data_IF_477284934344
#
_entry.id   IF_477284934344
#
_cell.length_a   1.000
_cell.length_b   1.000
_cell.length_c   1.000
_cell.angle_alpha   90.00
_cell.angle_beta   90.00
_cell.angle_gamma   90.00
#
_symmetry.space_group_name_H-M   'P 1'
#
loop_
_entity.id
_entity.type
_entity.pdbx_description
1 polymer ?
#
# COMPACT_ATOMS: atom_id res chain seq x y z
N UNK A 1 -7.93 -18.21 27.33
CA UNK A 1 -7.37 -19.04 26.72
C UNK A 1 -7.62 -19.55 25.40
N UNK A 2 -6.31 -19.02 24.09
CA UNK A 2 -6.25 -19.71 23.13
C UNK A 2 -5.72 -20.84 23.21
N UNK A 3 -6.40 -21.69 22.27
CA UNK A 3 -5.92 -23.13 22.22
C UNK A 3 -5.67 -23.10 20.56
N UNK A 4 -4.61 -24.01 20.41
CA UNK A 4 -4.11 -24.54 19.05
C UNK A 4 -4.06 -26.30 19.23
N UNK A 5 -4.88 -26.12 17.63
CA UNK A 5 -4.64 -27.73 17.45
C UNK A 5 -4.21 -27.92 16.04
N UNK A 6 -3.89 -29.53 15.92
CA UNK A 6 -3.28 -29.63 14.65
C UNK A 6 -3.83 -31.10 14.27
N UNK A 7 -3.64 -31.38 13.02
CA UNK A 7 -4.03 -32.72 12.21
C UNK A 7 -2.54 -33.62 11.83
N UNK A 8 -3.09 -34.53 12.83
CA UNK A 8 -1.46 -35.16 12.81
C UNK A 8 -1.25 -35.91 11.30
N UNK A 9 -2.19 -35.88 10.35
CA UNK A 9 -2.43 -36.54 9.18
C UNK A 9 -1.59 -35.42 7.86
N UNK A 10 -2.04 -34.27 7.84
CA UNK A 10 -1.41 -33.71 6.95
C UNK A 10 -0.91 -32.03 7.83
N UNK A 11 -0.43 -32.10 8.80
CA UNK A 11 -0.10 -30.71 9.68
C UNK A 11 -0.81 -29.33 9.70
N UNK A 12 -2.63 -29.51 9.17
CA UNK A 12 -2.70 -28.48 9.23
C UNK A 12 -3.10 -27.93 10.68
N UNK A 13 -2.86 -26.53 10.89
CA UNK A 13 -3.36 -26.11 12.27
C UNK A 13 -4.21 -24.88 12.31
N UNK A 14 -4.94 -24.83 13.52
CA UNK A 14 -6.02 -23.71 14.22
C UNK A 14 -6.00 -23.63 15.28
N UNK A 15 -6.33 -22.23 15.62
CA UNK A 15 -6.76 -21.59 17.05
C UNK A 15 -8.27 -21.23 16.78
N UNK A 16 -8.70 -22.05 18.28
CA UNK A 16 -9.99 -21.37 19.11
C UNK A 16 -9.42 -20.39 20.24
N UNK A 17 -10.07 -19.28 19.73
CA UNK A 17 -10.35 -18.23 20.66
C UNK A 17 -11.88 -17.96 21.25
N UNK A 18 -12.46 -18.01 22.29
CA UNK A 18 -13.82 -17.81 22.78
C UNK A 18 -14.06 -16.02 22.82
N UNK A 19 -13.56 -15.22 21.82
CA UNK A 19 -14.22 -14.12 21.31
C UNK A 19 -13.84 -13.73 19.83
N UNK A 20 -14.99 -13.38 19.28
CA UNK A 20 -15.49 -12.86 17.80
C UNK A 20 -14.17 -13.15 16.83
N UNK A 21 -14.45 -14.22 15.17
CA UNK A 21 -14.60 -13.19 14.08
C UNK A 21 -13.10 -12.57 13.49
N UNK A 22 -12.06 -12.83 13.12
CA UNK A 22 -10.93 -12.32 12.37
C UNK A 22 -10.72 -12.93 11.18
N UNK A 23 -11.44 -13.21 10.13
CA UNK A 23 -11.05 -14.29 9.32
C UNK A 23 -9.40 -14.11 8.50
N UNK A 24 -9.00 -15.57 8.55
CA UNK A 24 -8.14 -16.28 7.67
C UNK A 24 -8.62 -17.78 7.66
N UNK A 25 -8.41 -18.44 6.03
CA UNK A 25 -8.92 -19.20 5.64
C UNK A 25 -8.82 -20.33 6.29
N UNK A 26 -8.52 -21.05 7.28
CA UNK A 26 -8.55 -21.94 7.96
C UNK A 26 -8.85 -22.00 9.43
N UNK A 27 -10.26 -21.41 9.72
CA UNK A 27 -11.00 -21.97 11.10
C UNK A 27 -12.39 -21.73 10.67
N UNK A 28 -12.88 -22.73 10.61
CA UNK A 28 -13.86 -23.40 10.72
C UNK A 28 -15.01 -22.69 12.09
N UNK A 29 -15.92 -22.13 11.72
CA UNK A 29 -16.77 -21.83 13.13
C UNK A 29 -17.62 -23.07 13.21
N UNK A 30 -17.13 -23.37 14.73
CA UNK A 30 -17.69 -24.45 15.23
C UNK A 30 -16.12 -25.23 15.57
N UNK A 31 -16.54 -26.22 17.45
CA UNK A 31 -15.21 -27.07 17.47
C UNK A 31 -14.76 -27.66 16.36
N UNK A 32 -13.60 -27.41 15.43
CA UNK A 32 -12.95 -28.43 14.64
C UNK A 32 -12.24 -29.47 15.15
N UNK A 33 -13.82 -30.40 15.46
CA UNK A 33 -13.52 -31.83 15.76
C UNK A 33 -12.12 -32.31 14.51
N UNK A 34 -12.79 -32.12 13.18
CA UNK A 34 -12.79 -32.55 11.87
C UNK A 34 -11.54 -31.50 11.34
N UNK A 35 -10.50 -32.00 10.71
CA UNK A 35 -9.85 -31.23 9.88
C UNK A 35 -10.33 -31.30 8.45
N UNK A 36 -9.82 -30.07 8.28
CA UNK A 36 -11.15 -29.55 6.96
C UNK A 36 -10.34 -30.33 5.20
N UNK A 37 -8.75 -30.48 5.67
CA UNK A 37 -8.45 -31.50 4.78
C UNK A 37 -8.00 -32.88 4.19
N UNK A 38 -8.45 -33.86 5.55
CA UNK A 38 -8.26 -34.74 5.46
C UNK A 38 -9.56 -35.80 6.16
N UNK A 39 -10.41 -34.96 6.88
CA UNK A 39 -11.82 -35.48 7.56
C UNK A 39 -11.24 -36.05 8.69
N UNK A 40 -9.93 -35.88 9.20
CA UNK A 40 -9.21 -36.56 10.83
C UNK A 40 -9.78 -36.12 11.52
N UNK A 41 -9.79 -35.99 13.15
CA UNK A 41 -9.92 -35.80 14.95
C UNK A 41 -8.48 -35.18 14.52
N UNK A 42 -9.12 -33.98 14.58
CA UNK A 42 -7.34 -32.88 15.05
C UNK A 42 -7.14 -33.23 16.74
N UNK A 43 -6.07 -33.04 17.01
CA UNK A 43 -5.41 -32.91 18.24
C UNK A 43 -5.34 -32.13 18.92
N UNK A 44 -4.94 -31.60 20.15
CA UNK A 44 -4.64 -30.01 21.01
C UNK A 44 -3.11 -30.09 20.77
N UNK A 45 -2.42 -29.52 20.54
CA UNK A 45 -1.04 -28.92 20.34
C UNK A 45 -0.62 -28.36 21.51
N UNK A 46 0.53 -29.25 21.80
CA UNK A 46 0.97 -28.62 23.50
C UNK A 46 1.99 -27.13 23.06
N UNK A 47 1.61 -26.70 24.85
CA UNK A 47 1.96 -24.95 24.43
C UNK A 47 3.46 -24.87 24.42
N UNK A 48 4.45 -25.80 24.74
CA UNK A 48 5.59 -25.55 24.81
C UNK A 48 5.96 -25.93 22.73
N UNK A 49 4.90 -26.46 22.06
CA UNK A 49 5.06 -26.81 20.61
C UNK A 49 4.84 -24.88 20.23
N UNK A 50 3.26 -24.70 20.66
CA UNK A 50 2.82 -23.14 20.06
C UNK A 50 4.04 -22.16 20.35
N UNK A 51 4.57 -21.85 21.87
CA UNK A 51 5.71 -20.71 22.06
C UNK A 51 6.86 -21.01 20.84
N UNK A 52 7.26 -21.99 20.40
CA UNK A 52 8.94 -22.68 19.75
C UNK A 52 8.71 -21.71 18.95
N UNK A 53 7.92 -22.00 17.71
CA UNK A 53 7.11 -22.47 16.55
C UNK A 53 6.97 -20.74 15.94
N UNK A 54 7.68 -19.85 15.18
CA UNK A 54 6.74 -18.29 15.17
C UNK A 54 5.83 -18.81 13.92
N UNK A 55 4.94 -19.95 13.12
CA UNK A 55 4.60 -19.70 12.79
C UNK A 55 3.01 -19.57 13.41
N UNK A 56 2.90 -19.46 14.75
CA UNK A 56 1.78 -19.38 15.57
C UNK A 56 1.76 -18.35 16.52
N UNK A 57 3.03 -17.17 16.45
CA UNK A 57 2.99 -16.42 17.24
C UNK A 57 2.73 -14.96 16.43
N UNK A 58 2.13 -14.48 15.36
CA UNK A 58 1.58 -13.75 14.97
C UNK A 58 1.92 -13.05 13.80
N UNK A 59 3.10 -13.73 12.97
CA UNK A 59 3.46 -14.17 11.45
C UNK A 59 2.41 -13.81 10.57
N UNK A 60 2.82 -12.97 9.23
CA UNK A 60 1.85 -13.07 8.16
C UNK A 60 1.60 -14.63 8.31
N UNK A 61 0.37 -15.03 7.78
CA UNK A 61 0.15 -16.21 7.16
C UNK A 61 0.55 -16.15 5.85
N UNK A 62 0.80 -15.20 5.14
CA UNK A 62 2.19 -15.64 3.44
C UNK A 62 3.26 -15.11 3.59
N UNK A 63 3.91 -14.71 4.74
CA UNK A 63 4.90 -14.41 4.90
C UNK A 63 5.92 -15.42 4.80
N UNK A 64 7.48 -15.40 3.69
CA UNK A 64 8.63 -16.15 3.97
C UNK A 64 8.73 -16.94 5.29
N UNK A 65 9.15 -16.17 6.29
CA UNK A 65 9.25 -16.48 7.63
C UNK A 65 8.30 -17.43 8.03
N UNK A 66 6.73 -17.22 7.99
CA UNK A 66 5.50 -17.91 8.43
C UNK A 66 6.19 -19.34 7.51
N UNK A 67 6.13 -19.47 6.32
CA UNK A 67 6.46 -20.86 5.59
C UNK A 67 7.24 -21.46 5.98
N UNK A 68 8.38 -20.83 6.42
CA UNK A 68 9.23 -21.13 6.87
C UNK A 68 9.84 -22.03 8.24
N UNK A 69 9.02 -21.24 8.89
CA UNK A 69 8.69 -21.38 10.35
C UNK A 69 7.61 -22.87 10.49
N UNK A 70 6.62 -22.47 10.05
CA UNK A 70 6.10 -23.94 9.39
C UNK A 70 6.29 -25.04 9.16
N UNK A 71 7.37 -25.04 7.96
CA UNK A 71 8.51 -25.99 7.19
C UNK A 71 9.07 -26.79 8.62
N UNK A 72 9.81 -26.06 9.24
CA UNK A 72 10.14 -26.18 10.57
C UNK A 72 9.24 -27.36 11.75
N UNK A 73 8.45 -26.79 12.27
CA UNK A 73 7.45 -27.16 13.10
C UNK A 73 6.55 -28.19 12.31
N UNK A 74 6.27 -28.54 10.84
CA UNK A 74 6.04 -29.80 10.27
C UNK A 74 7.05 -30.80 10.23
N UNK A 75 8.50 -30.05 9.90
CA UNK A 75 9.54 -31.62 9.90
C UNK A 75 9.87 -31.75 11.25
N UNK A 76 9.90 -30.95 12.40
CA UNK A 76 10.51 -31.22 13.59
C UNK A 76 9.42 -32.19 14.51
N UNK A 77 8.01 -31.77 14.27
CA UNK A 77 7.06 -32.48 15.47
C UNK A 77 5.92 -33.11 14.71
N UNK A 78 5.41 -32.56 13.41
CA UNK A 78 4.38 -33.52 12.67
C UNK A 78 4.68 -34.54 11.96
N UNK A 79 6.24 -34.87 11.43
CA UNK A 79 6.50 -35.95 10.45
C UNK A 79 7.09 -37.09 11.65
N UNK A 80 6.76 -37.24 12.65
CA UNK A 80 6.86 -37.98 14.03
C UNK A 80 5.75 -38.77 13.94
N UNK A 81 4.78 -38.23 13.69
CA UNK A 81 3.28 -39.11 13.75
C UNK A 81 3.08 -39.93 12.42
N UNK A 82 3.25 -41.39 12.99
CA UNK A 82 3.11 -42.29 11.73
C UNK A 82 1.56 -42.17 10.70
N UNK A 83 0.86 -41.21 11.26
CA UNK A 83 -0.38 -41.06 10.36
C UNK A 83 0.19 -39.81 9.46
N UNK A 84 1.35 -39.44 9.25
CA UNK A 84 1.72 -37.78 8.61
C UNK A 84 2.11 -38.79 6.98
N UNK A 85 1.19 -38.22 6.42
CA UNK A 85 1.64 -38.21 4.80
C UNK A 85 2.10 -36.79 4.29
N UNK A 86 2.77 -37.60 3.65
CA UNK A 86 4.27 -36.37 3.99
C UNK A 86 3.65 -35.99 1.75
N UNK A 87 3.01 -36.85 1.37
CA UNK A 87 2.60 -36.20 0.06
C UNK A 87 1.15 -35.40 0.00
N UNK A 88 1.04 -35.02 0.99
CA UNK A 88 -0.37 -34.66 1.32
C UNK A 88 0.00 -33.09 1.68
N UNK A 89 0.83 -33.34 2.49
CA UNK A 89 1.58 -31.82 2.92
C UNK A 89 2.59 -31.19 2.03
N UNK A 90 3.34 -32.29 0.80
CA UNK A 90 3.61 -31.11 -0.13
C UNK A 90 2.45 -30.23 -1.06
N UNK A 91 1.75 -31.38 -1.48
CA UNK A 91 0.78 -30.37 -2.24
C UNK A 91 -0.04 -29.40 -1.06
N UNK A 92 -0.07 -29.08 0.11
CA UNK A 92 -0.66 -28.33 0.86
C UNK A 92 0.46 -26.99 0.52
N UNK A 93 1.37 -27.42 0.55
CA UNK A 93 2.84 -26.26 0.62
C UNK A 93 3.27 -25.61 -0.58
N UNK A 94 2.71 -26.33 -1.57
CA UNK A 94 2.68 -25.68 -3.12
C UNK A 94 1.75 -24.63 -2.72
N UNK A 95 0.62 -25.11 -2.37
CA UNK A 95 -0.76 -23.80 -2.79
C UNK A 95 -0.32 -22.95 -1.91
N UNK A 96 0.39 -23.20 -0.69
CA UNK A 96 0.73 -22.02 0.16
C UNK A 96 1.28 -20.97 -0.82
N UNK A 97 2.68 -21.56 -1.09
CA UNK A 97 3.52 -20.55 -2.20
C UNK A 97 3.06 -20.09 -3.06
N UNK A 98 2.19 -20.61 -3.44
CA UNK A 98 1.62 -20.29 -4.60
C UNK A 98 0.63 -18.91 -4.05
N UNK A 99 -0.05 -19.06 -2.75
CA UNK A 99 -0.95 -18.19 -2.64
C UNK A 99 -0.19 -16.74 -2.09
N UNK A 100 0.95 -17.10 -1.30
CA UNK A 100 1.86 -16.16 -1.02
C UNK A 100 2.50 -14.92 -1.73
N UNK A 101 2.79 -15.95 -2.86
CA UNK A 101 3.06 -15.29 -4.15
C UNK A 101 2.23 -14.42 -4.70
N UNK A 102 1.34 -14.95 -5.05
CA UNK A 102 0.00 -14.28 -5.31
C UNK A 102 -0.13 -12.76 -4.74
N UNK A 103 0.00 -12.91 -3.22
CA UNK A 103 -0.59 -12.18 -2.16
C UNK A 103 0.78 -11.24 -1.98
N UNK A 104 2.18 -11.42 -2.44
CA UNK A 104 3.19 -10.27 -2.68
C UNK A 104 3.62 -9.54 -3.91
N UNK A 105 2.44 -10.31 -5.06
CA UNK A 105 2.10 -9.64 -6.56
C UNK A 105 1.17 -8.50 -6.72
N UNK A 106 -0.38 -8.94 -5.83
CA UNK A 106 -1.24 -8.03 -5.29
C UNK A 106 -0.37 -6.49 -4.74
N UNK A 107 0.65 -7.01 -3.62
CA UNK A 107 0.99 -5.78 -2.83
C UNK A 107 2.06 -4.84 -3.76
N UNK A 108 2.35 -5.15 -4.34
CA UNK A 108 3.68 -5.06 -5.59
C UNK A 108 2.66 -3.89 -6.37
N UNK A 109 1.72 -4.31 -7.46
CA UNK A 109 0.65 -3.56 -8.21
C UNK A 109 -0.16 -2.51 -7.19
N UNK A 110 -0.27 -2.75 -6.10
CA UNK A 110 -1.06 -1.77 -4.87
C UNK A 110 -0.36 -0.50 -4.57
N UNK A 111 1.29 -0.69 -4.55
CA UNK A 111 2.58 0.05 -4.61
C UNK A 111 2.73 0.75 -5.68
N UNK A 112 2.51 0.19 -6.79
CA UNK A 112 3.12 1.14 -8.11
C UNK A 112 1.76 1.63 -8.59
N UNK A 113 0.63 1.43 -7.95
CA UNK A 113 -0.97 2.21 -7.91
C UNK A 113 -1.05 2.92 -7.92
N UNK A 114 -0.08 3.20 -6.07
CA UNK A 114 -0.06 4.63 -5.40
C UNK A 114 0.85 5.45 -5.74
N UNK A 115 2.28 5.01 -5.79
CA UNK A 115 3.00 5.68 -6.62
C UNK A 115 3.10 6.53 -7.54
N UNK A 116 2.26 5.51 -8.84
CA UNK A 116 1.90 6.18 -10.04
C UNK A 116 0.56 7.74 -9.48
N UNK A 117 -0.13 7.73 -8.45
CA UNK A 117 -1.46 8.57 -8.61
C UNK A 117 0.01 9.82 -7.72
N UNK A 118 0.86 9.56 -6.79
CA UNK A 118 1.54 10.79 -6.35
C UNK A 118 2.41 11.06 -7.45
N UNK A 119 3.01 10.50 -8.45
CA UNK A 119 3.88 11.01 -9.42
C UNK A 119 2.88 12.11 -10.32
N UNK A 120 1.58 11.24 -10.06
CA UNK A 120 0.59 12.20 -11.50
C UNK A 120 0.55 14.25 -10.66
N UNK A 121 0.26 13.72 -9.18
CA UNK A 121 -0.43 15.21 -8.42
C UNK A 121 0.98 15.61 -8.65
N UNK A 122 2.02 15.07 -8.47
CA UNK A 122 3.47 16.41 -8.44
C UNK A 122 3.49 16.74 -10.10
N UNK A 123 3.05 15.93 -10.80
CA UNK A 123 3.51 16.75 -12.16
C UNK A 123 2.62 17.55 -12.34
N UNK A 124 1.53 17.42 -12.28
CA UNK A 124 0.07 18.62 -12.14
C UNK A 124 0.50 20.22 -11.19
N UNK A 125 1.47 19.65 -9.86
CA UNK A 125 2.02 21.00 -9.08
C UNK A 125 2.69 21.63 -10.03
N UNK A 126 4.24 20.73 -10.68
CA UNK A 126 4.83 21.10 -11.08
C UNK A 126 4.66 21.54 -12.83
N UNK A 127 3.37 21.34 -13.38
CA UNK A 127 3.07 22.25 -14.67
C UNK A 127 2.33 23.33 -14.53
N UNK A 128 1.33 23.41 -13.15
CA UNK A 128 0.71 24.89 -12.26
C UNK A 128 1.79 25.36 -12.24
N UNK A 129 3.02 25.41 -11.66
CA UNK A 129 4.36 26.25 -11.46
C UNK A 129 4.90 26.71 -12.72
N UNK A 130 5.24 25.77 -13.49
CA UNK A 130 5.73 26.30 -14.90
C UNK A 130 4.78 26.97 -16.23
N UNK A 131 3.41 27.29 -15.52
CA UNK A 131 2.27 28.03 -16.41
C UNK A 131 2.71 29.30 -15.92
N UNK A 132 3.22 29.63 -14.33
CA UNK A 132 3.31 31.25 -14.32
C UNK A 132 3.76 31.78 -15.31
N UNK A 133 3.24 32.95 -15.65
CA UNK A 133 4.00 33.64 -16.45
C UNK A 133 5.39 34.53 -16.16
N UNK A 134 5.95 34.90 -16.99
CA UNK A 134 7.33 35.33 -16.31
C UNK A 134 7.63 36.67 -16.88
N UNK A 135 8.40 37.53 -16.99
CA UNK A 135 8.76 38.56 -17.12
C UNK A 135 9.48 38.86 -18.23
N UNK A 136 9.16 38.96 -19.12
CA UNK A 136 10.59 38.41 -20.51
C UNK A 136 11.75 39.34 -20.49
N UNK A 137 11.61 40.37 -19.10
CA UNK A 137 13.00 41.74 -19.18
C UNK A 137 13.60 40.75 -18.43
N UNK A 138 13.27 40.03 -17.65
CA UNK A 138 14.22 40.18 -16.11
C UNK A 138 13.46 38.45 -15.30
N UNK A 139 12.44 37.66 -15.92
CA UNK A 139 12.55 36.46 -15.33
C UNK A 139 11.47 36.37 -14.19
N UNK A 140 11.02 37.49 -13.73
CA UNK A 140 10.30 38.14 -12.78
C UNK A 140 8.79 37.06 -12.37
N UNK A 141 8.16 35.88 -11.57
CA UNK A 141 6.99 35.99 -12.03
C UNK A 141 5.70 36.80 -11.15
N UNK A 142 6.37 38.24 -10.37
CA UNK A 142 5.66 39.17 -10.21
C UNK A 142 5.17 39.88 -11.51
N UNK A 143 4.10 39.74 -11.84
CA UNK A 143 3.31 40.37 -12.88
C UNK A 143 1.80 40.74 -12.61
N UNK A 144 1.36 41.98 -13.38
CA UNK A 144 0.31 42.52 -12.55
C UNK A 144 -0.23 43.19 -14.38
N UNK A 145 -1.63 42.54 -14.09
CA UNK A 145 -2.28 43.40 -15.00
C UNK A 145 -2.37 44.52 -15.36
N UNK A 146 -2.10 45.38 -16.39
CA UNK A 146 -2.63 46.85 -16.56
C UNK A 146 -3.92 47.03 -16.44
N UNK A 147 -4.92 47.57 -15.61
CA UNK A 147 -6.21 47.79 -16.01
C UNK A 147 -6.53 49.16 -16.18
N UNK A 148 -8.01 48.81 -17.28
CA UNK A 148 -8.40 49.79 -17.85
C UNK A 148 -8.31 51.31 -17.00
N UNK A 149 -8.68 50.92 -15.38
CA UNK A 149 -8.72 52.09 -14.78
C UNK A 149 -7.22 52.62 -14.43
N UNK A 150 -6.42 51.94 -14.39
CA UNK A 150 -4.40 52.20 -14.13
C UNK A 150 -4.41 53.15 -15.76
N UNK A 151 -4.87 52.77 -17.06
CA UNK A 151 -4.64 53.47 -18.29
C UNK A 151 -5.29 54.62 -18.04
N UNK A 152 -6.42 54.98 -17.52
CA UNK A 152 -7.65 55.75 -17.89
C UNK A 152 -7.16 57.33 -16.61
N UNK A 153 -6.55 56.78 -15.53
CA UNK A 153 -5.82 57.63 -14.88
C UNK A 153 -4.59 57.99 -15.26
N UNK A 154 -3.77 57.60 -15.63
CA UNK A 154 -2.55 58.07 -16.73
C UNK A 154 -2.70 59.01 -17.66
N UNK A 155 -3.57 58.91 -18.37
CA UNK A 155 -4.31 59.68 -19.45
C UNK A 155 -4.74 60.61 -19.17
N UNK A 156 -5.55 60.47 -17.97
CA UNK A 156 -6.28 61.83 -17.23
C UNK A 156 -4.96 62.78 -16.65
N UNK A 157 -3.77 62.43 -16.09
CA UNK A 157 -3.04 62.98 -15.37
C UNK A 157 -1.88 63.79 -16.67
N UNK A 158 -1.26 62.57 -17.45
CA UNK A 158 -0.01 62.76 -18.55
C UNK A 158 -1.04 63.48 -19.78
N UNK A 159 -2.33 63.52 -19.89
CA UNK A 159 -2.62 63.59 -21.48
C UNK A 159 -2.25 62.35 -22.56
N UNK A 160 -2.38 63.04 -24.09
CA UNK A 160 -1.64 61.84 -24.91
C UNK A 160 -0.57 60.98 -24.20
N UNK A 161 0.29 61.78 -23.69
CA UNK A 161 1.52 61.21 -23.22
C UNK A 161 1.60 60.03 -22.44
N UNK A 162 0.50 59.59 -21.51
CA UNK A 162 0.22 58.81 -20.67
C UNK A 162 -0.79 57.70 -21.64
N UNK A 163 -1.27 58.16 -22.37
CA UNK A 163 -1.78 56.79 -23.60
C UNK A 163 -0.90 56.09 -24.33
N UNK A 164 0.26 56.88 -24.53
CA UNK A 164 0.78 55.80 -25.49
C UNK A 164 2.17 54.63 -24.68
N UNK A 165 2.20 55.34 -23.40
CA UNK A 165 2.95 54.63 -22.58
C UNK A 165 2.94 53.05 -22.46
N UNK A 166 1.28 52.65 -22.67
CA UNK A 166 0.71 51.89 -22.26
C UNK A 166 -0.05 51.09 -23.62
N UNK A 167 0.22 51.72 -24.55
CA UNK A 167 -0.46 51.42 -25.83
C UNK A 167 0.45 49.69 -26.42
N UNK A 168 -0.35 48.48 -26.27
CA UNK A 168 -0.60 47.57 -26.97
C UNK A 168 0.08 46.23 -25.95
N UNK A 169 0.16 47.17 -24.57
CA UNK A 169 0.60 46.25 -23.40
C UNK A 169 -0.06 45.62 -22.48
N UNK A 170 -0.29 44.56 -22.15
CA UNK A 170 -0.91 44.13 -21.54
C UNK A 170 -0.83 43.51 -19.77
N UNK A 171 0.97 43.82 -19.31
CA UNK A 171 1.35 43.41 -18.06
C UNK A 171 2.13 44.09 -17.71
N UNK A 172 2.39 44.66 -16.82
CA UNK A 172 3.83 45.14 -15.48
C UNK A 172 4.23 44.31 -15.03
N UNK A 173 5.52 44.25 -15.08
CA UNK A 173 6.57 43.75 -13.85
C UNK A 173 6.56 44.29 -12.82
N UNK A 174 6.24 43.81 -11.76
CA UNK A 174 6.25 44.55 -10.23
C UNK A 174 7.73 44.28 -9.71
N UNK A 175 8.80 43.69 -10.59
CA UNK A 175 9.87 43.67 -10.20
C UNK A 175 10.84 44.57 -10.67
N UNK A 176 10.57 44.51 -11.97
CA UNK A 176 11.70 45.69 -12.73
C UNK A 176 10.94 46.50 -12.93
N UNK A 177 9.51 46.30 -13.67
CA UNK A 177 9.06 47.62 -13.44
C UNK A 177 8.46 47.46 -15.44
N UNK A 178 9.58 46.89 -16.05
CA UNK A 178 8.89 46.36 -18.06
C UNK A 178 7.66 46.45 -17.64
N UNK A 179 6.96 46.60 -19.21
CA UNK A 179 5.66 46.55 -19.52
C UNK A 179 5.66 45.65 -20.64
N UNK A 180 4.89 44.58 -21.17
CA UNK A 180 4.88 43.80 -22.31
C UNK A 180 3.36 43.62 -22.74
#
# INVERSE_FOLDING_TARGET
>A
MKKWYFCKQCGYSCVISGLTQISNRLIGKGSPEMCPNCNIKIAELPIEIVDKYDCFNGLNIFSTDWIESREQYINDYVSQFPEFNKELYKKELSRLKESAERHFQYEEVQKEKYMAKINKEAQKILDKQNCISKCPICGSTNINKITLGSRAAKTAVFGVVGAVDDAGKTYKCGNCGGKF
#
